data_IF_626312940525
#
_entry.id   IF_626312940525
#
_cell.length_a   1.000
_cell.length_b   1.000
_cell.length_c   1.000
_cell.angle_alpha   90.00
_cell.angle_beta   90.00
_cell.angle_gamma   90.00
#
_symmetry.space_group_name_H-M   'P 1'
#
loop_
_entity.id
_entity.type
_entity.pdbx_description
1 polymer ?
#
# COMPACT_ATOMS: atom_id res chain seq x y z
N UNK A 1 -9.57 -20.05 -0.91
CA UNK A 1 -9.65 -18.99 -1.48
C UNK A 1 -10.21 -19.05 -2.88
N UNK A 2 -11.59 -18.29 -3.35
CA UNK A 2 -11.40 -18.53 -4.79
C UNK A 2 -11.51 -17.38 -5.55
N UNK A 3 -10.47 -16.05 -4.94
CA UNK A 3 -10.19 -15.00 -5.71
C UNK A 3 -9.38 -14.16 -4.73
N UNK A 4 -8.73 -13.54 -5.64
CA UNK A 4 -7.65 -12.36 -4.74
C UNK A 4 -8.02 -11.25 -5.40
N UNK A 5 -7.90 -10.16 -4.82
CA UNK A 5 -8.17 -8.61 -5.29
C UNK A 5 -7.02 -7.78 -5.15
N UNK A 6 -6.24 -7.22 -5.59
CA UNK A 6 -5.57 -6.25 -5.38
C UNK A 6 -5.85 -4.78 -5.54
N UNK A 7 -6.30 -4.17 -4.36
CA UNK A 7 -6.44 -2.84 -4.37
C UNK A 7 -5.30 -1.56 -4.36
N UNK A 8 -4.91 -1.00 -5.40
CA UNK A 8 -3.74 -0.39 -5.89
C UNK A 8 -2.65 -0.69 -5.00
N UNK A 9 -2.07 -1.79 -6.02
CA UNK A 9 -0.90 -2.63 -5.47
C UNK A 9 0.29 -1.65 -5.94
N UNK A 10 1.48 -1.67 -4.68
CA UNK A 10 2.42 -0.98 -4.68
C UNK A 10 3.19 -0.81 -6.06
N UNK A 11 4.26 0.03 -6.59
CA UNK A 11 5.07 0.02 -7.48
C UNK A 11 5.32 -1.33 -8.20
N UNK A 12 6.03 -1.37 -9.20
CA UNK A 12 6.39 -2.66 -9.75
C UNK A 12 7.83 -2.65 -9.24
N UNK A 13 8.37 -1.52 -9.15
CA UNK A 13 10.11 -1.31 -8.38
C UNK A 13 10.32 -1.72 -7.34
N UNK A 14 8.41 -1.38 -6.16
CA UNK A 14 8.62 -1.59 -4.91
C UNK A 14 8.58 -3.26 -5.02
N UNK A 15 7.89 -4.14 -5.93
CA UNK A 15 7.83 -5.58 -5.44
C UNK A 15 8.63 -6.28 -6.39
N UNK A 16 9.44 -5.71 -6.88
CA UNK A 16 10.55 -6.19 -8.26
C UNK A 16 11.99 -5.73 -7.37
N UNK A 17 12.36 -4.88 -6.55
CA UNK A 17 13.83 -4.81 -6.32
C UNK A 17 13.70 -5.23 -4.90
N UNK A 18 14.59 -5.19 -4.46
CA UNK A 18 15.13 -5.74 -2.87
C UNK A 18 15.60 -4.53 -2.37
N UNK A 19 15.34 -3.72 -1.19
CA UNK A 19 15.21 -3.00 -0.96
C UNK A 19 16.87 -2.82 -0.24
N UNK A 20 17.97 -1.88 -0.37
CA UNK A 20 19.27 -2.24 0.26
C UNK A 20 19.26 -2.35 1.44
N UNK A 21 19.87 -3.84 2.00
CA UNK A 21 19.84 -4.11 3.29
C UNK A 21 20.66 -3.44 4.18
N UNK A 22 22.06 -2.85 3.41
CA UNK A 22 22.07 -2.40 4.70
C UNK A 22 21.44 -0.86 5.28
N UNK A 23 21.16 -0.14 4.13
CA UNK A 23 19.92 1.00 4.66
C UNK A 23 18.73 0.65 5.31
N UNK A 24 18.14 -0.85 4.77
CA UNK A 24 16.94 -1.19 5.65
C UNK A 24 17.23 -1.77 7.35
N UNK A 25 18.19 -2.55 7.53
CA UNK A 25 19.26 -2.31 8.56
C UNK A 25 19.14 -1.04 9.47
N UNK A 26 19.94 -0.27 9.39
CA UNK A 26 20.31 0.71 9.53
C UNK A 26 19.04 1.99 9.87
N UNK A 27 18.30 1.56 9.00
CA UNK A 27 16.72 2.32 9.01
C UNK A 27 16.18 1.62 10.83
N UNK A 28 16.21 0.29 10.69
CA UNK A 28 15.25 -0.74 11.83
C UNK A 28 16.15 -0.18 13.27
N UNK A 29 17.35 -0.21 12.89
CA UNK A 29 18.19 -0.17 14.29
C UNK A 29 18.16 1.27 15.22
N UNK A 30 17.84 2.54 13.94
CA UNK A 30 18.02 3.78 14.54
C UNK A 30 16.25 3.82 14.87
N UNK A 31 15.16 3.33 14.66
CA UNK A 31 14.42 3.73 14.76
C UNK A 31 13.90 2.23 16.08
N UNK A 32 14.63 1.27 16.53
CA UNK A 32 14.29 0.58 17.18
C UNK A 32 15.14 0.20 18.37
N UNK A 33 16.62 0.59 18.42
CA UNK A 33 17.97 0.02 19.24
C UNK A 33 17.79 0.94 20.46
N UNK A 34 18.10 0.19 21.30
CA UNK A 34 17.86 -0.29 22.13
C UNK A 34 16.74 -1.14 22.54
N UNK A 35 17.04 -2.46 22.07
CA UNK A 35 15.72 -3.49 22.42
C UNK A 35 13.79 -3.29 22.14
N UNK A 36 13.47 -2.21 21.08
CA UNK A 36 12.47 -1.73 20.60
C UNK A 36 12.38 -0.36 21.67
N UNK A 37 13.20 0.09 21.91
CA UNK A 37 12.83 1.31 23.36
C UNK A 37 14.12 2.06 22.42
N UNK A 38 14.03 2.60 21.35
CA UNK A 38 14.55 3.99 20.88
C UNK A 38 14.05 5.00 20.89
N UNK A 39 14.79 6.29 21.79
CA UNK A 39 13.58 7.30 22.42
C UNK A 39 12.90 8.27 20.55
N UNK A 40 14.17 7.94 19.32
CA UNK A 40 13.84 8.37 18.68
C UNK A 40 12.88 8.01 17.53
N UNK A 41 12.69 6.82 17.43
CA UNK A 41 11.29 5.40 17.25
C UNK A 41 10.27 5.78 17.86
N UNK A 42 10.32 6.31 19.44
CA UNK A 42 9.21 6.92 19.79
C UNK A 42 8.78 8.35 19.85
N UNK A 43 9.70 8.89 20.08
CA UNK A 43 9.38 10.38 19.48
C UNK A 43 8.78 10.27 17.82
N UNK A 44 9.25 9.84 16.98
CA UNK A 44 8.57 9.81 15.76
C UNK A 44 7.02 9.39 15.91
N UNK A 45 7.18 8.09 16.29
CA UNK A 45 5.60 7.99 16.26
C UNK A 45 4.71 8.65 16.73
N UNK A 46 4.86 9.20 18.36
CA UNK A 46 4.22 9.99 18.73
C UNK A 46 3.56 11.02 17.56
N UNK A 47 4.98 11.51 16.84
CA UNK A 47 4.58 12.75 16.04
C UNK A 47 3.24 12.70 14.93
N UNK A 48 4.31 11.56 14.15
CA UNK A 48 3.48 10.90 13.58
C UNK A 48 1.87 10.06 13.46
N UNK A 49 1.59 9.95 15.44
CA UNK A 49 0.06 10.03 14.96
C UNK A 49 -0.80 11.08 15.35
N UNK A 50 0.24 12.22 15.48
CA UNK A 50 -0.78 13.21 15.15
C UNK A 50 -1.87 13.50 14.30
N UNK A 51 -2.79 14.14 14.37
CA UNK A 51 -4.30 14.53 13.52
C UNK A 51 -3.38 15.27 12.51
N UNK A 52 -2.65 16.04 12.61
CA UNK A 52 -1.83 17.47 11.94
C UNK A 52 -1.28 16.61 10.76
N UNK A 53 -0.15 15.48 11.34
CA UNK A 53 0.49 14.68 10.26
C UNK A 53 -0.24 13.51 9.65
N UNK A 54 -1.06 13.18 10.20
CA UNK A 54 -2.21 12.08 9.22
C UNK A 54 -2.89 12.75 8.37
N UNK A 55 -3.23 13.85 8.24
CA UNK A 55 -4.00 14.99 7.61
C UNK A 55 -3.10 15.05 6.23
N UNK A 56 -1.99 15.57 6.53
CA UNK A 56 -0.69 16.37 5.17
C UNK A 56 -0.48 14.69 5.32
N UNK A 57 -0.23 13.93 5.74
CA UNK A 57 0.64 12.79 4.92
C UNK A 57 -0.77 11.76 4.43
N UNK A 58 -1.89 12.03 4.32
CA UNK A 58 -3.23 11.42 4.06
C UNK A 58 -3.85 12.43 2.44
N UNK A 59 -3.96 13.65 2.56
CA UNK A 59 -4.19 14.32 1.38
C UNK A 59 -2.82 14.41 0.31
N UNK A 60 -1.44 14.24 1.21
CA UNK A 60 -0.54 14.45 -0.29
C UNK A 60 -0.46 12.95 -0.62
N UNK A 61 -0.43 12.16 -0.11
CA UNK A 61 -0.59 10.64 -0.43
C UNK A 61 -0.90 9.49 -0.50
N UNK A 62 -2.14 9.86 -0.32
CA UNK A 62 -3.34 8.37 -0.21
C UNK A 62 -4.64 8.67 -0.80
N UNK A 63 -4.88 10.16 -0.58
CA UNK A 63 -6.03 10.70 -1.52
C UNK A 63 -5.79 11.38 -2.25
N UNK A 64 -6.70 11.50 -3.79
CA UNK A 64 -6.57 12.48 -4.97
C UNK A 64 -7.17 13.17 -5.00
N UNK A 65 -7.48 13.64 -3.66
CA UNK A 65 -8.24 14.89 -3.62
C UNK A 65 -8.22 15.05 -1.49
N UNK A 66 -7.79 16.62 -1.26
CA UNK A 66 -7.85 16.51 -0.13
C UNK A 66 -9.36 16.92 0.93
N UNK A 67 -9.81 17.33 0.20
CA UNK A 67 -11.50 17.11 0.89
C UNK A 67 -11.97 15.67 1.19
N UNK A 68 -11.57 14.67 0.79
CA UNK A 68 -11.53 13.01 0.98
C UNK A 68 -11.07 13.01 2.52
N UNK A 69 -10.22 13.66 2.82
CA UNK A 69 -9.39 13.24 4.34
C UNK A 69 -10.34 13.78 5.38
N UNK A 70 -11.59 12.93 5.51
CA UNK A 70 -12.30 13.46 6.76
C UNK A 70 -11.97 13.25 8.17
N UNK A 71 -12.47 13.91 8.88
CA UNK A 71 -12.25 13.82 10.54
C UNK A 71 -12.98 12.52 11.16
N UNK A 72 -13.50 11.65 10.41
CA UNK A 72 -14.01 10.22 10.48
C UNK A 72 -12.52 9.62 10.29
N UNK A 73 -11.73 9.28 9.41
CA UNK A 73 -10.67 8.82 8.73
C UNK A 73 -9.82 9.33 9.13
N UNK A 74 -9.13 10.30 10.43
CA UNK A 74 -8.14 10.36 10.72
C UNK A 74 -8.02 10.02 12.27
N UNK A 75 -9.92 10.01 12.84
CA UNK A 75 -10.06 9.77 13.94
C UNK A 75 -9.92 8.29 14.07
N UNK A 76 -10.24 7.22 12.80
CA UNK A 76 -10.28 6.14 12.72
C UNK A 76 -8.11 5.72 12.83
N UNK A 77 -7.62 6.29 12.39
CA UNK A 77 -5.99 5.57 12.14
C UNK A 77 -5.75 5.97 13.66
N UNK A 78 -5.68 7.17 14.31
CA UNK A 78 -5.96 7.46 15.18
C UNK A 78 -5.53 6.79 16.57
N UNK A 79 -6.97 6.08 16.34
CA UNK A 79 -7.66 5.04 17.26
C UNK A 79 -6.90 3.78 16.69
N UNK A 80 -6.68 3.03 15.84
CA UNK A 80 -6.03 1.82 15.43
C UNK A 80 -4.61 2.31 16.22
N UNK A 81 -3.48 3.59 15.40
CA UNK A 81 -2.67 3.39 15.81
C UNK A 81 -2.28 3.79 17.59
N UNK A 82 -3.26 3.63 18.48
CA UNK A 82 -2.90 3.93 19.94
C UNK A 82 -2.42 3.01 20.74
N UNK A 83 -2.40 1.46 20.40
CA UNK A 83 -1.44 0.15 20.78
C UNK A 83 -0.58 0.47 20.81
N UNK A 84 0.63 0.67 21.77
CA UNK A 84 2.06 1.08 21.46
C UNK A 84 2.78 0.16 20.87
N UNK A 85 2.35 -1.37 20.40
CA UNK A 85 2.84 -2.55 19.80
C UNK A 85 3.01 -2.45 18.63
N UNK A 86 1.52 -1.48 18.03
CA UNK A 86 1.14 -1.08 16.55
C UNK A 86 2.70 -0.11 15.77
N UNK A 87 3.21 0.16 16.78
CA UNK A 87 4.24 0.85 16.49
C UNK A 87 5.68 0.39 15.15
N UNK A 88 5.72 -0.97 15.99
CA UNK A 88 6.48 -1.96 15.26
C UNK A 88 6.39 -2.21 13.71
N UNK A 89 4.88 -1.84 13.55
CA UNK A 89 4.52 -2.38 11.88
C UNK A 89 4.39 -1.27 10.93
N UNK A 90 4.90 0.17 11.60
CA UNK A 90 5.09 1.28 10.87
C UNK A 90 6.35 1.41 10.82
N UNK A 91 7.29 0.62 11.60
CA UNK A 91 8.98 0.88 11.64
C UNK A 91 8.98 -0.01 10.54
N UNK A 92 8.55 -1.21 10.65
CA UNK A 92 8.52 -1.93 9.57
C UNK A 92 8.38 -1.64 8.44
N UNK A 93 7.25 -1.21 8.05
CA UNK A 93 6.67 -0.22 6.96
C UNK A 93 7.84 0.65 6.18
N UNK A 94 8.25 1.49 7.35
CA UNK A 94 9.29 2.74 6.41
C UNK A 94 10.68 2.26 6.56
N UNK A 95 10.96 1.29 7.70
CA UNK A 95 12.26 0.05 7.18
C UNK A 95 12.62 -0.42 5.83
N UNK A 96 11.04 -0.85 5.35
CA UNK A 96 11.35 -1.46 4.07
C UNK A 96 11.21 -2.84 3.94
N UNK A 97 11.14 -3.43 5.18
CA UNK A 97 11.67 -5.07 5.54
C UNK A 97 10.37 -5.53 4.32
N UNK A 98 8.98 -4.68 3.88
CA UNK A 98 8.45 -5.25 3.13
C UNK A 98 8.87 -5.38 1.35
N UNK A 99 9.86 -4.27 1.23
CA UNK A 99 10.45 -4.60 0.15
C UNK A 99 11.30 -5.53 -0.74
N UNK A 100 10.90 -6.49 -1.02
CA UNK A 100 11.74 -7.50 -1.94
C UNK A 100 11.36 -8.25 -2.94
N UNK A 101 12.00 -9.16 -3.97
CA UNK A 101 11.69 -9.35 -4.51
C UNK A 101 10.18 -10.64 -4.59
N UNK A 102 9.28 -10.12 -4.81
CA UNK A 102 8.19 -10.74 -4.63
C UNK A 102 7.63 -11.20 -6.15
N UNK A 103 7.94 -10.90 -7.08
CA UNK A 103 7.93 -10.93 -8.60
C UNK A 103 7.74 -12.38 -8.84
N UNK A 104 9.06 -13.44 -8.73
CA UNK A 104 8.60 -14.60 -8.73
C UNK A 104 7.89 -15.59 -7.56
N UNK A 105 7.92 -15.20 -6.66
CA UNK A 105 6.56 -15.56 -5.70
C UNK A 105 4.92 -15.27 -6.57
N UNK A 106 5.05 -13.94 -6.85
CA UNK A 106 3.32 -13.50 -7.71
C UNK A 106 3.45 -14.06 -8.95
N UNK A 107 4.62 -14.55 -9.74
CA UNK A 107 4.10 -15.76 -11.32
C UNK A 107 4.11 -17.03 -10.77
N UNK A 108 4.49 -17.66 -9.18
CA UNK A 108 3.76 -19.17 -8.71
C UNK A 108 2.70 -18.95 -7.87
N UNK A 109 1.94 -17.58 -8.08
CA UNK A 109 0.14 -18.05 -7.47
C UNK A 109 -0.55 -19.15 -8.23
N UNK A 110 -0.95 -20.15 -7.48
CA UNK A 110 -1.73 -21.12 -8.34
C UNK A 110 -2.72 -20.54 -9.99
N UNK A 111 -2.91 -20.73 -10.90
CA UNK A 111 -3.82 -20.34 -12.24
C UNK A 111 -5.04 -20.76 -11.62
N UNK A 112 -5.54 -21.35 -10.72
CA UNK A 112 -6.39 -21.41 -9.89
C UNK A 112 -7.22 -20.73 -9.32
N UNK A 113 -7.03 -19.68 -8.72
CA UNK A 113 -7.05 -18.74 -7.89
C UNK A 113 -6.95 -17.12 -8.75
N UNK A 114 -8.02 -17.09 -9.45
CA UNK A 114 -8.10 -15.94 -10.15
C UNK A 114 -7.58 -15.03 -9.13
N UNK A 115 -6.56 -13.52 -10.32
CA UNK A 115 -6.10 -12.37 -9.71
C UNK A 115 -7.05 -11.32 -10.25
N UNK A 116 -7.24 -10.25 -9.81
CA UNK A 116 -7.95 -9.08 -10.29
C UNK A 116 -7.46 -8.08 -9.14
N UNK A 117 -6.35 -7.12 -10.70
CA UNK A 117 -5.53 -5.81 -9.86
C UNK A 117 -6.59 -4.36 -10.30
N UNK A 118 -6.60 -3.80 -9.31
CA UNK A 118 -7.07 -1.93 -9.76
C UNK A 118 -6.19 -1.36 -9.28
N UNK A 119 -6.27 0.12 -10.16
CA UNK A 119 -5.10 1.05 -9.87
C UNK A 119 -6.00 2.22 -9.87
N UNK A 120 -5.48 3.36 -8.93
CA UNK A 120 -6.15 4.41 -9.19
C UNK A 120 -5.34 5.46 -10.28
N UNK A 121 -6.44 6.32 -11.21
CA UNK A 121 -5.38 6.60 -12.22
C UNK A 121 -4.53 7.92 -11.89
N UNK A 122 -4.82 8.40 -10.55
CA UNK A 122 -3.64 9.05 -9.75
C UNK A 122 -2.58 8.82 -8.81
N UNK A 123 -2.48 7.25 -8.86
CA UNK A 123 -1.49 6.49 -8.08
C UNK A 123 -0.30 6.68 -8.17
N UNK A 124 0.14 7.45 -7.46
CA UNK A 124 1.63 7.83 -7.20
C UNK A 124 2.47 6.44 -6.27
N UNK A 125 3.69 5.84 -6.64
CA UNK A 125 3.92 5.18 -6.15
C UNK A 125 5.00 5.86 -4.90
N UNK A 126 4.58 5.65 -3.46
CA UNK A 126 5.58 6.00 -2.23
C UNK A 126 6.92 5.94 -2.66
N UNK A 127 7.27 5.31 -2.68
CA UNK A 127 8.47 4.33 -3.41
C UNK A 127 8.57 5.84 -4.53
N UNK A 128 9.79 6.30 -4.44
CA UNK A 128 10.38 7.77 -5.22
C UNK A 128 11.49 7.73 -6.55
N UNK A 129 11.12 6.25 -6.55
CA UNK A 129 11.74 5.45 -7.75
C UNK A 129 12.03 5.50 -9.05
N UNK A 130 10.39 6.54 -8.97
CA UNK A 130 10.33 6.55 -11.08
C UNK A 130 8.84 7.45 -10.57
N UNK A 131 8.58 8.90 -10.46
CA UNK A 131 7.78 9.86 -10.74
C UNK A 131 7.04 9.84 -12.10
N UNK A 132 7.64 9.10 -13.33
CA UNK A 132 7.46 9.15 -14.98
C UNK A 132 6.27 8.20 -15.36
N UNK A 133 6.51 7.24 -14.16
CA UNK A 133 5.28 6.15 -15.34
C UNK A 133 3.64 6.28 -14.68
N UNK A 134 2.63 6.20 -15.54
CA UNK A 134 1.40 6.21 -14.90
C UNK A 134 0.73 4.87 -14.64
N UNK A 135 -0.39 5.31 -14.42
CA UNK A 135 -1.17 3.97 -13.58
C UNK A 135 -1.36 3.01 -14.45
N UNK A 136 -1.09 3.16 -16.05
CA UNK A 136 -1.40 2.47 -17.05
C UNK A 136 0.08 1.33 -17.46
N UNK A 137 1.04 2.05 -17.08
CA UNK A 137 2.49 1.26 -17.24
C UNK A 137 2.56 0.30 -16.27
N UNK A 138 2.19 0.74 -14.58
CA UNK A 138 2.06 0.00 -13.95
C UNK A 138 1.22 -1.22 -14.02
N UNK A 139 -0.08 -0.97 -14.56
CA UNK A 139 -1.27 -2.08 -14.89
C UNK A 139 -0.35 -3.50 -15.68
N UNK A 140 -0.05 -2.71 -16.76
CA UNK A 140 0.04 -3.50 -17.94
C UNK A 140 1.41 -4.82 -17.18
N UNK A 141 2.61 -3.34 -16.25
CA UNK A 141 3.41 -4.82 -15.70
C UNK A 141 2.95 -5.82 -14.64
N UNK A 142 1.92 -5.40 -13.81
CA UNK A 142 1.31 -6.68 -13.61
C UNK A 142 0.12 -7.57 -13.80
N UNK A 143 -0.15 -7.42 -15.32
CA UNK A 143 -0.67 -8.03 -16.33
C UNK A 143 -0.41 -9.27 -16.35
N UNK A 144 1.54 -8.53 -17.12
CA UNK A 144 2.34 -9.42 -17.91
C UNK A 144 2.77 -10.56 -16.56
N UNK A 145 3.32 -10.24 -15.72
CA UNK A 145 3.87 -10.66 -14.12
C UNK A 145 3.21 -12.00 -13.79
N UNK A 146 1.74 -12.23 -14.11
CA UNK A 146 1.06 -12.72 -12.84
C UNK A 146 -0.01 -13.94 -14.25
N UNK A 147 0.77 -14.85 -14.23
CA UNK A 147 -0.21 -15.76 -15.26
C UNK A 147 -2.26 -16.10 -14.54
N UNK A 148 -1.91 -15.48 -13.55
CA UNK A 148 -3.68 -15.93 -12.41
C UNK A 148 -4.02 -14.66 -13.02
N UNK A 149 -3.38 -13.77 -13.39
CA UNK A 149 -4.42 -11.97 -13.20
C UNK A 149 -5.11 -12.50 -14.50
N UNK A 150 -6.84 -12.02 -14.49
CA UNK A 150 -7.60 -11.84 -15.37
C UNK A 150 -8.43 -11.05 -15.61
N UNK A 151 -8.38 -10.18 -14.50
CA UNK A 151 -8.70 -8.95 -15.02
C UNK A 151 -7.33 -7.88 -13.90
N UNK A 152 -7.90 -6.63 -14.92
CA UNK A 152 -7.17 -5.39 -14.37
C UNK A 152 -8.49 -3.63 -14.94
N UNK A 153 -8.08 -3.14 -13.98
CA UNK A 153 -9.17 -1.84 -14.16
C UNK A 153 -7.97 -0.75 -13.70
N UNK A 154 -8.36 0.38 -13.87
CA UNK A 154 -8.17 1.75 -13.43
C UNK A 154 -9.26 2.47 -13.32
N UNK A 155 -9.41 2.62 -11.65
CA UNK A 155 -10.83 3.56 -11.30
C UNK A 155 -9.77 5.43 -10.92
N UNK A 156 -11.06 6.22 -11.07
CA UNK A 156 -10.60 7.76 -10.49
C UNK A 156 -10.31 6.92 -9.02
N UNK A 157 -8.90 8.06 -8.27
CA UNK A 157 -8.75 7.98 -7.13
C UNK A 157 -7.17 7.29 -7.34
N UNK A 158 -6.78 7.58 -6.25
CA UNK A 158 -5.07 7.38 -5.76
C UNK A 158 -4.75 5.96 -5.16
N UNK A 159 -4.63 6.01 -3.87
CA UNK A 159 -3.56 4.58 -3.03
C UNK A 159 -5.03 4.07 -2.10
N UNK A 160 -6.36 4.58 -2.33
CA UNK A 160 -6.87 3.94 -1.43
C UNK A 160 -8.55 3.79 -1.52
N UNK A 161 -8.57 3.38 -2.85
CA UNK A 161 -10.08 3.45 -3.60
C UNK A 161 -11.02 2.53 -2.96
N UNK A 162 -10.79 1.89 -1.77
CA UNK A 162 -12.40 1.25 -1.72
C UNK A 162 -12.35 2.30 -0.44
N UNK A 163 -12.14 3.67 0.13
CA UNK A 163 -12.39 4.66 0.73
C UNK A 163 -12.75 5.91 -0.17
N UNK A 164 -11.91 5.98 -1.36
CA UNK A 164 -12.18 7.48 -2.18
C UNK A 164 -13.31 6.90 -3.31
N UNK A 165 -13.61 5.69 -3.45
CA UNK A 165 -14.81 5.18 -4.59
C UNK A 165 -15.64 3.94 -4.17
N UNK A 166 -16.08 4.05 -2.75
CA UNK A 166 -16.94 2.84 -2.04
C UNK A 166 -17.60 2.24 -2.79
N UNK A 167 -18.76 3.06 -3.28
CA UNK A 167 -20.34 2.56 -4.37
C UNK A 167 -19.04 1.80 -5.45
N UNK A 168 -18.23 2.55 -6.09
CA UNK A 168 -17.51 1.92 -7.49
C UNK A 168 -16.72 1.15 -7.20
N UNK A 169 -16.24 0.62 -6.23
CA UNK A 169 -15.01 -0.15 -6.08
C UNK A 169 -15.91 -1.63 -5.86
N UNK A 170 -17.55 -1.46 -4.52
CA UNK A 170 -18.08 -2.57 -4.32
C UNK A 170 -18.69 -2.82 -5.62
N UNK A 171 -19.46 -2.06 -6.00
CA UNK A 171 -19.88 -2.47 -7.35
C UNK A 171 -19.20 -3.65 -8.70
N UNK A 172 -17.83 -3.32 -8.54
CA UNK A 172 -16.53 -3.44 -9.57
C UNK A 172 -16.21 -5.10 -8.60
N UNK A 173 -16.15 -4.92 -7.72
CA UNK A 173 -16.26 -6.53 -6.45
C UNK A 173 -17.16 -7.31 -6.30
N UNK A 174 -18.41 -7.07 -6.64
CA UNK A 174 -19.36 -7.84 -6.88
C UNK A 174 -19.11 -8.08 -8.48
N UNK A 175 -18.98 -7.64 -9.41
CA UNK A 175 -19.05 -8.11 -10.48
C UNK A 175 -17.88 -9.07 -10.73
N UNK A 176 -16.83 -9.16 -10.04
CA UNK A 176 -15.65 -9.90 -9.91
C UNK A 176 -15.93 -11.35 -8.97
N UNK A 177 -16.29 -10.82 -7.78
CA UNK A 177 -17.08 -12.21 -7.40
C UNK A 177 -17.92 -12.80 -7.83
N UNK A 178 -18.85 -12.34 -8.42
CA UNK A 178 -20.05 -13.29 -9.31
C UNK A 178 -19.46 -14.13 -11.05
N UNK A 179 -18.28 -13.84 -11.07
CA UNK A 179 -17.11 -14.81 -12.11
C UNK A 179 -16.97 -15.51 -12.12
N UNK A 180 -16.61 -15.53 -10.13
CA UNK A 180 -16.00 -16.19 -9.38
C UNK A 180 -16.73 -17.83 -9.61
N UNK A 181 -16.94 -18.60 -10.06
CA UNK A 181 -17.15 -19.99 -9.88
C UNK A 181 -17.35 -21.00 -8.33
#
# INVERSE_FOLDING_TARGET
VKGLVMSTPPSWEAVSSEFNPVVRSALWNLLTWPGGHSPLGKAFYQYASTAKFLRQFSSKNLFSSADKVTDEWINTIISEARPADRRFAIIAFLSGLWRRDRVLKMGRLPKSIPVWAIFGDQSRTIAAIDEQRGAEDLRERYANAMPSMVKTAIMPGKNILPYERPNDFAAALQEFVSSLK
#
